data_IF_322157328006
#
_entry.id   IF_322157328006
#
_cell.length_a   1.000
_cell.length_b   1.000
_cell.length_c   1.000
_cell.angle_alpha   90.00
_cell.angle_beta   90.00
_cell.angle_gamma   90.00
#
_symmetry.space_group_name_H-M   'P 1'
#
loop_
_entity.id
_entity.type
_entity.pdbx_description
1 polymer ?
#
# COMPACT_ATOMS: atom_id res chain seq x y z
N UNK A 1 -35.24 17.44 8.65
CA UNK A 1 -34.71 16.73 7.09
C UNK A 1 -33.86 17.53 6.15
N UNK A 2 -33.74 18.60 5.96
CA UNK A 2 -33.27 19.43 5.22
C UNK A 2 -31.71 19.71 5.63
N UNK A 3 -31.41 20.04 7.09
CA UNK A 3 -30.43 19.82 7.81
C UNK A 3 -29.62 18.48 7.04
N UNK A 4 -30.06 17.73 7.44
CA UNK A 4 -29.24 16.38 7.34
C UNK A 4 -29.13 16.35 5.77
N UNK A 5 -29.72 16.46 4.61
CA UNK A 5 -29.60 17.09 3.34
C UNK A 5 -28.13 17.61 2.89
N UNK A 6 -28.33 18.62 3.51
CA UNK A 6 -27.18 19.56 3.50
C UNK A 6 -25.91 19.25 3.92
N UNK A 7 -25.49 18.65 5.39
CA UNK A 7 -24.53 18.08 6.08
C UNK A 7 -24.33 16.71 5.16
N UNK A 8 -25.12 16.24 4.60
CA UNK A 8 -24.91 15.03 3.44
C UNK A 8 -24.16 15.83 2.35
N UNK A 9 -24.45 16.33 1.63
CA UNK A 9 -23.85 17.12 0.74
C UNK A 9 -22.87 18.31 0.95
N UNK A 10 -22.38 18.80 1.94
CA UNK A 10 -21.51 19.03 2.58
C UNK A 10 -20.55 18.30 3.19
N UNK A 11 -20.74 17.09 3.86
CA UNK A 11 -19.62 16.01 3.72
C UNK A 11 -18.77 15.57 2.82
N UNK A 12 -20.01 15.10 1.59
CA UNK A 12 -19.85 14.62 0.10
C UNK A 12 -18.46 15.42 -0.54
N UNK A 13 -19.01 16.65 -0.30
CA UNK A 13 -17.86 17.78 -1.23
C UNK A 13 -16.31 17.90 -0.22
N UNK A 14 -16.43 18.07 1.08
CA UNK A 14 -15.55 18.44 1.68
C UNK A 14 -14.46 16.81 1.64
N UNK A 15 -15.12 15.98 1.52
CA UNK A 15 -14.47 14.34 1.29
C UNK A 15 -13.57 14.31 0.19
N UNK A 16 -14.15 15.27 -1.06
CA UNK A 16 -13.57 15.30 -2.37
C UNK A 16 -12.63 16.45 -2.06
N UNK A 17 -12.28 17.07 -1.49
CA UNK A 17 -11.07 18.18 -1.60
C UNK A 17 -9.82 17.26 -1.48
N UNK A 18 -9.19 17.49 -1.71
CA UNK A 18 -7.39 17.30 -1.95
C UNK A 18 -6.45 18.37 -0.88
N UNK A 19 -5.92 17.68 -0.08
CA UNK A 19 -4.73 18.10 0.83
C UNK A 19 -3.95 19.63 0.11
N UNK A 20 -4.15 20.68 0.77
CA UNK A 20 -3.20 21.97 0.67
C UNK A 20 -1.70 21.29 0.21
N UNK A 21 -0.93 21.45 -0.66
CA UNK A 21 0.26 21.41 -1.02
C UNK A 21 1.04 22.38 -0.21
N UNK A 22 2.43 22.25 0.21
CA UNK A 22 2.85 23.13 1.02
C UNK A 22 3.54 24.29 -0.11
N UNK A 23 4.10 25.10 0.89
CA UNK A 23 4.19 26.32 -0.53
C UNK A 23 5.50 26.34 -1.09
N UNK A 24 6.31 25.32 -0.46
CA UNK A 24 7.89 25.40 -1.15
C UNK A 24 7.64 24.18 -2.17
N UNK A 25 6.37 23.58 -2.74
CA UNK A 25 6.77 22.56 -3.89
C UNK A 25 6.37 23.46 -5.07
N UNK A 26 6.95 23.13 -5.96
CA UNK A 26 6.62 23.27 -7.38
C UNK A 26 5.72 22.73 -7.92
N UNK A 27 4.41 23.43 -8.84
CA UNK A 27 3.13 23.21 -9.28
C UNK A 27 3.85 22.73 -11.03
N UNK A 28 2.84 21.45 -10.88
CA UNK A 28 3.44 20.73 -12.52
C UNK A 28 3.79 19.61 -12.19
N UNK A 29 4.16 18.97 -13.49
CA UNK A 29 4.47 17.17 -13.43
C UNK A 29 6.07 16.90 -12.62
N UNK A 30 6.46 15.49 -13.34
CA UNK A 30 7.54 14.68 -12.93
C UNK A 30 8.78 15.65 -13.49
N UNK A 31 8.47 16.68 -14.56
CA UNK A 31 9.42 17.34 -15.42
C UNK A 31 10.16 18.62 -13.88
N UNK A 32 8.96 18.75 -12.53
CA UNK A 32 9.62 19.57 -11.76
C UNK A 32 9.87 19.23 -10.86
N UNK A 33 10.16 17.53 -10.79
CA UNK A 33 10.62 17.08 -9.33
C UNK A 33 12.28 17.54 -8.76
N UNK A 34 12.54 18.11 -8.42
CA UNK A 34 13.81 18.47 -7.29
C UNK A 34 14.12 17.26 -6.20
N UNK A 35 15.67 16.74 -6.71
CA UNK A 35 16.62 16.34 -5.91
C UNK A 35 16.89 16.75 -4.68
N UNK A 36 16.32 16.72 -3.36
CA UNK A 36 16.84 17.27 -1.95
C UNK A 36 18.11 16.95 -1.61
N UNK A 37 18.56 15.57 -1.81
CA UNK A 37 19.91 15.14 -1.25
C UNK A 37 20.28 13.88 -2.13
N UNK A 38 21.20 14.30 -2.66
CA UNK A 38 22.09 12.81 -3.15
C UNK A 38 23.02 12.19 -2.18
N UNK A 39 23.55 10.84 -1.94
CA UNK A 39 23.89 10.17 -1.37
C UNK A 39 24.80 8.55 -1.79
N UNK A 40 26.07 9.14 -2.24
CA UNK A 40 26.84 7.96 -2.79
C UNK A 40 27.10 8.30 -4.55
N UNK A 41 28.16 7.27 -5.09
CA UNK A 41 28.25 7.69 -5.92
C UNK A 41 27.01 6.01 -7.17
N UNK A 42 26.26 6.55 -7.89
CA UNK A 42 25.91 5.19 -8.96
C UNK A 42 27.14 4.52 -9.12
N UNK A 43 26.90 3.11 -8.74
CA UNK A 43 28.35 1.67 -9.41
C UNK A 43 28.05 2.17 -10.63
N UNK A 44 29.04 1.96 -11.68
CA UNK A 44 29.11 1.66 -12.88
C UNK A 44 29.51 0.16 -13.16
N UNK A 45 29.49 -0.21 -14.43
CA UNK A 45 29.31 -1.80 -14.36
C UNK A 45 29.91 -1.88 -15.54
N UNK A 46 30.96 -2.93 -15.99
CA UNK A 46 31.91 -3.19 -17.07
C UNK A 46 31.35 -4.64 -17.91
N UNK A 47 29.58 -4.42 -17.48
CA UNK A 47 28.94 -5.73 -18.37
C UNK A 47 27.35 -5.12 -18.46
N UNK A 48 26.63 -5.32 -19.51
CA UNK A 48 25.71 -4.86 -19.37
C UNK A 48 24.39 -5.69 -18.23
N UNK A 49 23.68 -4.74 -17.45
CA UNK A 49 23.24 -5.19 -16.26
C UNK A 49 22.18 -5.68 -16.61
N UNK A 50 21.42 -6.79 -16.12
CA UNK A 50 20.26 -7.60 -16.34
C UNK A 50 19.31 -6.90 -15.66
N UNK A 51 17.81 -6.60 -16.18
CA UNK A 51 16.88 -6.53 -15.56
C UNK A 51 16.25 -7.45 -14.55
N UNK A 52 15.41 -6.91 -13.36
CA UNK A 52 14.84 -7.78 -12.08
C UNK A 52 13.98 -9.09 -12.73
N UNK A 53 14.01 -9.24 -13.78
CA UNK A 53 12.59 -10.21 -14.39
C UNK A 53 13.72 -11.09 -15.17
N UNK A 54 14.52 -10.65 -15.91
CA UNK A 54 15.49 -11.71 -16.24
C UNK A 54 16.18 -12.03 -15.27
N UNK A 55 16.97 -11.61 -14.17
CA UNK A 55 17.93 -11.98 -13.15
C UNK A 55 16.94 -13.23 -11.99
N UNK A 56 15.42 -12.87 -11.85
CA UNK A 56 14.79 -13.46 -10.65
C UNK A 56 14.17 -14.79 -11.75
N UNK A 57 13.88 -14.68 -13.33
CA UNK A 57 13.86 -15.65 -13.70
C UNK A 57 15.19 -16.86 -13.54
N UNK A 58 16.51 -16.18 -14.28
CA UNK A 58 17.67 -17.28 -14.52
C UNK A 58 17.82 -17.64 -13.25
N UNK A 59 17.65 -17.27 -12.02
CA UNK A 59 18.22 -17.75 -10.62
C UNK A 59 16.89 -18.40 -9.83
N UNK A 60 15.88 -18.68 -10.81
CA UNK A 60 14.36 -19.55 -10.51
C UNK A 60 13.84 -19.14 -9.12
N UNK A 61 13.96 -17.56 -8.94
CA UNK A 61 13.31 -17.27 -7.53
C UNK A 61 11.76 -16.82 -7.65
N UNK A 62 11.67 -16.42 -8.87
CA UNK A 62 10.44 -16.21 -9.66
C UNK A 62 9.89 -16.71 -10.47
N UNK A 63 8.23 -17.19 -10.49
CA UNK A 63 7.46 -17.91 -11.42
C UNK A 63 6.26 -17.18 -11.63
N UNK A 64 6.36 -16.18 -12.65
CA UNK A 64 5.88 -15.37 -13.18
C UNK A 64 4.56 -15.97 -13.99
N UNK A 65 5.08 -17.10 -15.34
CA UNK A 65 3.93 -17.78 -16.15
C UNK A 65 2.88 -18.70 -14.89
N UNK A 66 3.45 -18.97 -13.81
CA UNK A 66 2.56 -20.10 -12.77
C UNK A 66 1.62 -18.69 -12.32
N UNK A 67 2.29 -17.70 -11.71
CA UNK A 67 1.59 -16.61 -11.07
C UNK A 67 0.63 -16.19 -11.89
N UNK A 68 0.60 -15.90 -12.88
CA UNK A 68 -0.47 -15.46 -13.99
C UNK A 68 -1.39 -16.78 -14.42
N UNK A 69 -1.36 -17.89 -14.72
CA UNK A 69 -2.31 -19.18 -14.41
C UNK A 69 -2.83 -18.75 -13.70
N UNK A 70 -2.47 -18.63 -11.73
CA UNK A 70 -3.23 -18.87 -10.80
C UNK A 70 -3.98 -17.57 -10.66
N UNK A 71 -3.92 -16.54 -10.78
CA UNK A 71 -4.27 -15.68 -10.46
C UNK A 71 -4.46 -13.94 -12.09
N UNK A 72 -4.39 -14.39 -12.33
CA UNK A 72 -4.17 -13.08 -13.93
C UNK A 72 -2.61 -12.59 -14.10
N UNK A 73 -2.67 -11.65 -15.02
CA UNK A 73 -1.34 -10.57 -15.20
C UNK A 73 -1.33 -9.60 -13.89
N UNK A 74 -0.07 -9.50 -13.64
CA UNK A 74 0.46 -8.40 -12.10
C UNK A 74 0.87 -9.76 -11.36
N UNK A 75 0.30 -10.56 -11.07
CA UNK A 75 0.68 -11.62 -9.74
C UNK A 75 1.87 -12.59 -10.03
N UNK A 76 2.86 -12.66 -9.55
CA UNK A 76 3.60 -13.93 -9.12
C UNK A 76 3.91 -14.78 -8.21
N UNK A 77 4.83 -15.46 -8.45
CA UNK A 77 5.51 -16.86 -6.86
C UNK A 77 6.45 -16.50 -6.87
N UNK A 78 6.73 -15.88 -5.90
CA UNK A 78 8.25 -16.34 -4.82
C UNK A 78 8.32 -18.05 -4.68
N UNK A 79 9.42 -18.07 -5.30
CA UNK A 79 10.04 -19.88 -5.19
C UNK A 79 11.27 -19.85 -4.34
N UNK A 80 11.56 -21.04 -3.71
CA UNK A 80 12.74 -21.70 -3.22
C UNK A 80 13.47 -20.44 -2.64
N UNK A 81 14.29 -20.28 -3.20
CA UNK A 81 15.21 -19.56 -2.53
C UNK A 81 14.73 -17.70 -2.34
N UNK A 82 13.82 -17.29 -3.36
CA UNK A 82 12.97 -15.82 -3.30
C UNK A 82 12.14 -15.99 -2.72
N UNK A 83 11.24 -17.05 -2.42
CA UNK A 83 10.17 -16.81 -1.06
C UNK A 83 11.31 -16.44 0.61
N UNK A 84 12.32 -17.58 0.62
CA UNK A 84 12.90 -17.23 1.38
C UNK A 84 13.67 -15.87 1.68
N UNK A 85 14.28 -14.83 0.68
CA UNK A 85 14.42 -13.94 0.96
C UNK A 85 13.56 -12.90 1.19
N UNK A 86 12.53 -12.98 0.53
CA UNK A 86 11.13 -11.93 0.69
C UNK A 86 11.09 -12.16 2.33
N UNK A 87 10.95 -13.24 3.19
CA UNK A 87 11.03 -13.87 4.45
C UNK A 87 11.62 -12.81 5.02
N UNK A 88 12.93 -13.43 4.68
CA UNK A 88 14.29 -12.48 5.34
C UNK A 88 14.36 -11.18 5.36
N UNK A 89 13.50 -10.64 4.33
CA UNK A 89 13.25 -8.67 4.14
C UNK A 89 12.51 -8.57 5.29
N UNK A 90 11.54 -9.22 5.27
CA UNK A 90 10.28 -8.86 6.00
C UNK A 90 10.62 -9.05 7.47
N UNK A 91 11.16 -10.04 7.93
CA UNK A 91 11.51 -10.50 9.31
C UNK A 91 12.85 -9.32 9.41
N UNK A 92 13.65 -8.71 8.78
CA UNK A 92 14.32 -7.43 8.83
C UNK A 92 13.21 -6.02 9.46
N UNK A 93 12.62 -5.79 8.31
CA UNK A 93 11.66 -4.90 9.01
C UNK A 93 10.98 -4.70 10.02
N UNK A 94 10.51 -5.86 10.42
CA UNK A 94 9.84 -6.07 11.38
C UNK A 94 10.33 -6.19 12.96
N UNK A 95 11.88 -6.68 12.80
CA UNK A 95 13.00 -6.52 13.93
C UNK A 95 13.60 -5.55 14.20
N UNK A 96 13.23 -4.37 12.97
CA UNK A 96 13.76 -2.91 13.27
C UNK A 96 13.37 -2.12 14.04
N UNK A 97 11.40 -2.39 13.79
CA UNK A 97 10.26 -1.93 14.05
C UNK A 97 10.13 -2.04 15.46
N UNK A 98 10.30 -3.37 16.20
CA UNK A 98 10.21 -3.93 17.29
C UNK A 98 11.36 -3.16 17.97
N UNK A 99 12.49 -3.14 17.52
CA UNK A 99 14.06 -2.21 17.89
C UNK A 99 13.81 -0.81 18.65
N UNK A 100 13.12 -0.07 17.51
CA UNK A 100 12.77 1.01 17.30
C UNK A 100 11.96 1.78 18.81
N UNK A 101 10.80 0.53 19.20
CA UNK A 101 9.94 0.60 19.98
C UNK A 101 8.36 1.11 19.40
N UNK A 102 8.18 0.59 17.87
CA UNK A 102 6.82 0.39 17.69
C UNK A 102 6.03 -0.72 18.41
N UNK A 103 4.77 -0.91 18.42
CA UNK A 103 4.01 -2.14 18.74
C UNK A 103 3.47 -2.87 17.33
N UNK A 104 3.68 -4.45 17.38
CA UNK A 104 3.16 -4.88 16.27
C UNK A 104 2.00 -5.47 16.26
N UNK A 105 1.59 -5.03 15.29
CA UNK A 105 -0.19 -5.27 15.32
C UNK A 105 -0.06 -6.20 13.97
N UNK A 106 -1.12 -7.51 13.76
CA UNK A 106 -2.05 -8.14 12.72
C UNK A 106 -3.11 -8.16 12.53
N UNK A 107 -3.70 -6.69 11.49
CA UNK A 107 -4.80 -6.70 11.65
C UNK A 107 -5.56 -7.20 10.60
N UNK A 108 -6.95 -7.76 10.76
CA UNK A 108 -7.97 -8.21 9.61
C UNK A 108 -7.57 -7.84 8.11
N UNK A 109 -6.89 -8.21 6.92
CA UNK A 109 -7.41 -8.18 5.99
C UNK A 109 -8.21 -7.63 4.55
N UNK A 110 -9.75 -8.14 5.31
CA UNK A 110 -10.76 -7.43 5.22
C UNK A 110 -11.05 -6.28 5.79
N UNK A 111 -11.26 -4.82 5.37
CA UNK A 111 -11.62 -3.86 5.81
C UNK A 111 -13.46 -3.45 5.76
N UNK A 112 -13.79 -2.54 6.42
CA UNK A 112 -15.18 -2.33 6.40
C UNK A 112 -14.89 -0.84 5.51
N UNK A 113 -15.43 -0.25 4.76
CA UNK A 113 -15.57 0.94 3.90
C UNK A 113 -14.88 2.30 5.09
N UNK A 114 -15.78 2.45 6.05
CA UNK A 114 -15.09 3.13 7.17
C UNK A 114 -13.80 3.22 7.20
N UNK A 115 -13.13 2.14 6.93
CA UNK A 115 -11.56 2.39 7.18
C UNK A 115 -10.95 3.40 6.42
N UNK A 116 -11.21 3.08 5.06
CA UNK A 116 -11.16 3.64 4.07
C UNK A 116 -11.13 5.38 3.98
N UNK A 117 -12.32 5.58 4.64
CA UNK A 117 -12.78 7.02 4.58
C UNK A 117 -11.82 7.45 5.85
N UNK A 118 -11.69 6.95 6.69
CA UNK A 118 -10.74 6.67 8.01
C UNK A 118 -9.15 7.37 7.73
N UNK A 119 -8.35 6.66 6.90
CA UNK A 119 -7.70 6.73 6.31
C UNK A 119 -7.33 7.86 5.19
N UNK A 120 -8.13 8.43 4.96
CA UNK A 120 -8.38 9.56 3.96
C UNK A 120 -8.24 9.12 2.09
N UNK A 121 -8.32 7.75 2.21
CA UNK A 121 -8.34 7.21 0.83
C UNK A 121 -9.63 6.97 0.44
N UNK A 122 -10.93 6.95 0.85
CA UNK A 122 -12.11 7.20 -0.27
C UNK A 122 -12.78 8.22 0.08
N UNK A 123 -13.26 9.09 -0.54
CA UNK A 123 -13.79 8.30 -2.06
C UNK A 123 -13.17 8.03 -3.08
N UNK A 124 -11.83 8.94 -3.16
CA UNK A 124 -11.11 9.24 -4.26
C UNK A 124 -10.28 7.61 -4.76
N UNK A 125 -9.85 6.60 -4.16
CA UNK A 125 -9.61 5.54 -4.29
C UNK A 125 -10.06 4.08 -4.14
N UNK A 126 -11.50 4.73 -3.96
CA UNK A 126 -12.55 3.45 -3.78
C UNK A 126 -12.71 2.72 -5.03
N UNK A 127 -11.91 2.61 -6.10
CA UNK A 127 -12.39 1.96 -7.77
C UNK A 127 -11.01 0.93 -7.50
N UNK A 128 -9.91 1.91 -6.86
CA UNK A 128 -8.55 0.88 -6.30
C UNK A 128 -8.40 -0.06 -5.68
N UNK A 129 -9.10 -0.56 -4.86
CA UNK A 129 -9.73 -1.91 -4.17
C UNK A 129 -10.45 -2.77 -4.54
N UNK A 130 -9.99 -4.12 -4.13
CA UNK A 130 -10.79 -5.18 -4.44
C UNK A 130 -12.14 -4.67 -3.74
N UNK A 131 -12.88 -5.39 -4.32
CA UNK A 131 -14.23 -5.21 -3.00
C UNK A 131 -14.80 -6.95 -2.85
N UNK A 132 -15.39 -6.84 -1.95
CA UNK A 132 -15.96 -8.49 -1.34
C UNK A 132 -17.22 -8.09 -2.29
N UNK A 133 -17.68 -9.20 -2.79
CA UNK A 133 -18.85 -9.24 -3.71
C UNK A 133 -20.00 -9.57 -2.63
N UNK A 134 -19.86 -10.61 -1.59
CA UNK A 134 -20.60 -11.14 -1.20
C UNK A 134 -20.28 -11.22 1.01
N UNK A 135 -20.39 -9.98 1.70
CA UNK A 135 -19.78 -9.75 2.78
C UNK A 135 -20.97 -10.31 3.76
N UNK A 136 -20.59 -11.00 4.90
CA UNK A 136 -21.46 -12.22 5.62
C UNK A 136 -22.68 -10.87 6.60
N UNK A 137 -21.89 -9.85 6.71
CA UNK A 137 -23.16 -8.39 7.38
C UNK A 137 -23.96 -7.74 6.74
N UNK A 138 -23.60 -7.48 5.57
CA UNK A 138 -24.21 -7.27 4.14
C UNK A 138 -24.10 -5.70 4.35
N UNK A 139 -22.33 -5.18 4.71
CA UNK A 139 -22.13 -4.17 4.52
C UNK A 139 -20.73 -4.01 3.15
N UNK A 140 -20.48 -2.98 2.70
CA UNK A 140 -19.59 -2.75 1.70
C UNK A 140 -18.17 -3.16 2.50
N UNK A 141 -17.21 -4.60 2.45
CA UNK A 141 -15.96 -4.54 2.86
C UNK A 141 -15.02 -4.64 1.33
N UNK A 142 -13.83 -4.77 1.83
CA UNK A 142 -12.66 -4.53 0.86
C UNK A 142 -11.13 -5.12 1.32
N UNK A 143 -10.07 -5.58 0.37
CA UNK A 143 -9.28 -6.07 0.71
C UNK A 143 -8.57 -5.12 0.81
N UNK A 144 -7.73 -5.24 1.81
CA UNK A 144 -6.99 -3.62 1.96
C UNK A 144 -5.60 -3.35 1.20
N UNK A 145 -5.67 -2.44 0.78
CA UNK A 145 -4.27 -1.88 -0.18
C UNK A 145 -2.90 -1.39 1.06
N UNK A 146 -3.48 -1.24 1.50
CA UNK A 146 -2.25 -0.66 2.65
C UNK A 146 -2.58 -1.16 4.28
N UNK A 147 -1.53 -1.24 4.71
CA UNK A 147 -1.73 -1.77 6.43
C UNK A 147 -2.13 -0.30 7.02
N UNK A 148 -2.06 0.56 6.45
CA UNK A 148 -2.67 2.15 7.00
C UNK A 148 -3.89 2.46 7.05
N UNK A 149 -4.89 2.31 6.50
CA UNK A 149 -6.30 1.56 6.50
C UNK A 149 -6.90 1.47 8.27
N UNK A 150 -5.89 -0.10 8.43
CA UNK A 150 -6.46 -0.73 9.57
C UNK A 150 -5.64 -0.07 10.76
N UNK A 151 -4.51 0.71 10.31
CA UNK A 151 -3.87 0.97 11.84
C UNK A 151 -4.40 2.60 12.24
N UNK A 152 -4.73 3.41 11.37
CA UNK A 152 -5.44 4.62 11.52
C UNK A 152 -6.95 4.35 11.98
N UNK A 153 -7.36 3.31 11.60
CA UNK A 153 -8.62 3.05 12.35
C UNK A 153 -8.79 2.57 13.52
N UNK A 154 -7.34 2.15 13.85
CA UNK A 154 -7.84 1.52 15.23
C UNK A 154 -8.51 1.83 16.37
N UNK A 155 -8.56 3.13 16.71
CA UNK A 155 -8.98 3.79 17.84
C UNK A 155 -9.72 4.84 17.24
N UNK A 156 -10.38 5.00 16.06
CA UNK A 156 -11.80 5.44 15.75
C UNK A 156 -12.76 5.56 16.48
N UNK A 157 -13.21 6.77 16.81
CA UNK A 157 -14.43 6.73 17.68
C UNK A 157 -13.92 6.17 19.20
N UNK A 158 -12.75 6.49 19.86
CA UNK A 158 -11.89 6.44 20.82
C UNK A 158 -11.50 7.76 21.00
N UNK A 159 -11.94 8.37 22.48
CA UNK A 159 -11.44 9.18 23.56
C UNK A 159 -10.06 8.63 23.65
N UNK A 160 -9.02 9.31 23.60
CA UNK A 160 -7.45 8.95 24.09
C UNK A 160 -7.42 10.25 25.22
N UNK A 161 -6.77 9.28 26.13
CA UNK A 161 -5.65 10.61 27.51
C UNK A 161 -4.58 10.31 27.06
N UNK A 162 -4.19 11.33 27.58
CA UNK A 162 -2.05 12.13 27.09
C UNK A 162 -1.46 10.61 27.40
N UNK A 163 -2.04 10.05 28.58
CA UNK A 163 -1.16 8.67 28.96
C UNK A 163 -1.00 7.34 27.75
N UNK A 164 -2.08 7.48 27.15
CA UNK A 164 -2.15 6.51 25.81
C UNK A 164 -1.37 6.89 24.76
N UNK A 165 -0.77 8.12 24.86
CA UNK A 165 0.63 8.88 23.65
C UNK A 165 1.83 8.94 24.31
N UNK A 166 2.93 8.47 23.19
CA UNK A 166 2.48 8.20 21.81
C UNK A 166 1.96 7.12 21.88
N UNK A 167 1.35 6.65 20.87
CA UNK A 167 0.89 4.97 19.98
C UNK A 167 2.08 5.11 18.79
N UNK A 168 2.56 3.84 19.26
CA UNK A 168 3.98 3.76 17.72
C UNK A 168 3.30 2.35 17.46
N UNK A 169 2.62 1.96 15.81
CA UNK A 169 1.78 0.86 15.64
C UNK A 169 2.74 0.30 14.19
N UNK A 170 3.01 -0.69 13.98
CA UNK A 170 3.32 -1.11 12.80
C UNK A 170 2.84 -2.05 12.45
N UNK A 171 2.69 -2.61 10.80
CA UNK A 171 1.76 -3.94 10.67
C UNK A 171 2.35 -4.73 9.40
N UNK A 172 2.96 -5.80 9.28
CA UNK A 172 2.84 -6.82 8.17
C UNK A 172 1.58 -7.31 7.56
N UNK A 173 1.10 -7.18 6.44
CA UNK A 173 0.41 -7.34 5.61
C UNK A 173 0.54 -7.67 4.32
N UNK A 174 -0.23 -8.68 3.48
CA UNK A 174 -0.25 -8.81 1.85
C UNK A 174 -1.30 -7.49 1.93
N UNK A 175 -1.18 -6.77 0.61
CA UNK A 175 -1.74 -5.47 0.21
C UNK A 175 -2.23 -5.87 -0.70
N UNK A 176 -3.57 -5.67 -1.42
CA UNK A 176 -4.15 -5.81 -2.55
C UNK A 176 -4.55 -4.22 -3.32
N UNK A 177 -3.96 -4.15 -4.65
CA UNK A 177 -4.53 -3.09 -5.61
C UNK A 177 -4.75 -3.25 -6.53
N UNK A 178 -5.98 -2.68 -7.07
CA UNK A 178 -6.41 -3.36 -8.68
C UNK A 178 -5.57 -2.62 -9.70
N UNK A 179 -4.96 -1.40 -9.19
CA UNK A 179 -4.17 -0.62 -10.21
C UNK A 179 -5.50 0.28 -11.70
N UNK A 180 -5.98 0.02 -11.23
CA UNK A 180 -7.22 0.62 -13.00
C UNK A 180 -6.83 1.48 -13.13
N UNK A 181 -5.36 2.55 -12.71
CA UNK A 181 -5.46 4.18 -13.44
C UNK A 181 -4.00 3.66 -14.02
N UNK A 182 -3.58 2.70 -14.03
CA UNK A 182 -2.27 2.59 -14.38
C UNK A 182 -1.74 1.52 -15.73
N UNK A 183 -0.76 2.70 -16.38
CA UNK A 183 -0.35 2.70 -17.68
C UNK A 183 0.79 1.35 -17.64
N UNK A 184 0.32 0.05 -16.97
CA UNK A 184 1.55 -0.58 -17.10
C UNK A 184 1.87 -1.72 -18.16
N UNK A 185 1.83 -1.11 -19.66
CA UNK A 185 1.79 -1.88 -20.83
C UNK A 185 3.76 -1.43 -20.75
N UNK A 186 4.16 -0.88 -20.09
CA UNK A 186 5.69 -0.85 -20.11
C UNK A 186 6.34 -1.60 -18.69
N UNK A 187 5.43 -1.49 -17.81
CA UNK A 187 6.11 -2.46 -16.33
C UNK A 187 5.87 -3.27 -16.68
N UNK A 188 7.12 -4.15 -16.46
CA UNK A 188 7.26 -5.83 -16.11
C UNK A 188 7.82 -5.88 -14.75
N UNK A 189 7.27 -6.89 -14.74
CA UNK A 189 7.79 -7.78 -12.89
C UNK A 189 7.22 -7.55 -11.88
N UNK A 190 8.14 -7.11 -10.99
CA UNK A 190 7.51 -6.74 -9.65
C UNK A 190 8.08 -5.38 -9.06
N UNK A 191 7.57 -4.17 -10.41
CA UNK A 191 7.75 -3.04 -9.78
C UNK A 191 6.46 -2.54 -9.40
N UNK A 192 4.79 -3.27 -9.79
CA UNK A 192 3.92 -3.04 -9.88
C UNK A 192 2.81 -4.23 -9.62
N UNK A 193 2.30 -5.08 -8.88
CA UNK A 193 1.53 -6.21 -9.01
C UNK A 193 -0.19 -5.38 -7.96
N UNK A 194 -0.69 -6.65 -8.29
CA UNK A 194 -2.65 -6.50 -7.60
C UNK A 194 -1.85 -7.05 -6.09
N UNK A 195 -1.11 -7.78 -5.74
CA UNK A 195 -0.93 -8.19 -4.58
C UNK A 195 1.10 -8.25 -4.32
N UNK A 196 1.28 -7.78 -3.36
CA UNK A 196 2.51 -7.81 -2.51
C UNK A 196 2.54 -7.56 -0.94
N UNK A 197 3.86 -7.61 -0.34
CA UNK A 197 3.73 -7.40 1.18
C UNK A 197 4.25 -6.25 1.41
N UNK A 198 4.00 -5.83 2.84
CA UNK A 198 4.79 -4.60 3.22
C UNK A 198 4.48 -4.71 4.46
N UNK A 199 5.69 -3.68 5.07
CA UNK A 199 5.42 -3.39 6.88
C UNK A 199 5.62 -2.14 6.71
N UNK A 200 4.93 -1.65 7.06
CA UNK A 200 4.27 -0.10 7.36
C UNK A 200 4.08 0.30 8.70
#
# INVERSE_FOLDING_TARGET
EKVKEVEARYTALMLGLPNLPDEDLLPGGKENNQPLRYWGEPRTFDFEPKNHVDLCTDLGLIDYPRGTKLAGSGFWIYRGMGARLEWALLNYFMDTHLADGYEMILPPHMLEYECGLTAGQFPKFADEVYKIENPTDGRVHYMLPTAEAALASLYRNEILTEADLPKKLFAYTPCFRREAGSYRADERGMVRGHQFNMVE
#
